data_IF_279086897678
#
_entry.id   IF_279086897678
#
_cell.length_a   1.000
_cell.length_b   1.000
_cell.length_c   1.000
_cell.angle_alpha   90.00
_cell.angle_beta   90.00
_cell.angle_gamma   90.00
#
_symmetry.space_group_name_H-M   'P 1'
#
loop_
_entity.id
_entity.type
_entity.pdbx_description
1 polymer ?
#
# COMPACT_ATOMS: atom_id res chain seq x y z
N UNK A 1 75.21 -41.67 80.84
CA UNK A 1 76.32 -41.15 81.55
C UNK A 1 76.84 -39.93 80.83
N UNK A 2 76.57 -38.89 81.29
CA UNK A 2 76.63 -37.53 82.25
C UNK A 2 78.05 -37.36 82.18
N UNK A 3 78.20 -36.08 81.49
CA UNK A 3 78.78 -34.33 82.07
C UNK A 3 79.91 -34.34 81.86
N UNK A 4 80.90 -32.89 81.59
CA UNK A 4 80.34 -31.90 81.62
C UNK A 4 81.36 -31.23 80.91
N UNK A 5 81.06 -29.85 79.94
CA UNK A 5 80.71 -28.88 80.11
C UNK A 5 82.21 -28.17 80.32
N UNK A 6 82.59 -27.00 79.70
CA UNK A 6 83.09 -25.21 80.11
C UNK A 6 83.50 -24.51 78.85
N UNK A 7 82.75 -23.80 77.83
CA UNK A 7 82.96 -22.15 78.68
C UNK A 7 83.97 -21.58 77.93
N UNK A 8 83.87 -20.50 76.70
CA UNK A 8 84.72 -19.17 76.89
C UNK A 8 84.20 -18.84 75.64
N UNK A 9 83.87 -17.38 75.75
CA UNK A 9 83.24 -16.67 74.53
C UNK A 9 84.22 -14.69 75.69
N UNK A 10 84.36 -13.61 74.84
CA UNK A 10 83.70 -13.88 73.63
C UNK A 10 84.31 -12.75 72.42
N UNK A 11 83.23 -11.96 71.53
CA UNK A 11 83.39 -10.68 71.03
C UNK A 11 84.87 -9.96 69.86
N UNK A 12 83.72 -9.42 68.84
CA UNK A 12 83.67 -8.40 68.11
C UNK A 12 83.27 -7.95 66.46
N UNK A 13 82.14 -6.97 66.69
CA UNK A 13 81.65 -6.04 66.04
C UNK A 13 81.10 -6.50 64.52
N UNK A 14 79.91 -6.60 64.50
CA UNK A 14 79.19 -5.83 63.58
C UNK A 14 79.63 -4.32 62.21
N UNK A 15 78.64 -4.75 61.49
CA UNK A 15 77.37 -4.54 61.38
C UNK A 15 76.63 -4.67 59.98
N UNK A 16 75.06 -4.32 60.85
CA UNK A 16 73.67 -3.83 59.66
C UNK A 16 73.80 -4.28 58.43
N UNK A 17 72.35 -5.01 58.40
CA UNK A 17 71.29 -4.71 58.16
C UNK A 17 70.82 -4.50 56.39
N UNK A 18 70.01 -5.07 56.12
CA UNK A 18 68.85 -4.64 55.32
C UNK A 18 67.43 -5.25 55.30
N UNK A 19 66.51 -4.70 56.08
CA UNK A 19 65.54 -5.38 56.11
C UNK A 19 64.33 -4.80 55.19
N UNK A 20 63.39 -5.11 54.21
CA UNK A 20 62.51 -4.55 53.13
C UNK A 20 61.51 -4.91 53.77
N UNK A 21 60.79 -4.85 54.84
CA UNK A 21 59.16 -4.80 55.33
C UNK A 21 58.57 -4.03 53.74
N UNK A 22 57.28 -5.34 53.29
CA UNK A 22 56.58 -5.04 51.96
C UNK A 22 55.48 -3.99 53.34
N UNK A 23 55.85 -3.22 53.52
CA UNK A 23 54.12 -2.19 53.61
C UNK A 23 53.50 -1.87 52.48
N UNK A 24 51.93 -2.58 52.42
CA UNK A 24 51.31 -2.64 51.54
C UNK A 24 50.43 -0.92 51.96
N UNK A 25 50.77 0.31 51.34
CA UNK A 25 50.36 1.36 51.76
C UNK A 25 48.88 1.29 50.62
N UNK A 26 47.68 1.43 50.90
CA UNK A 26 46.32 1.46 50.67
C UNK A 26 46.35 2.92 49.95
N UNK A 27 46.12 3.01 49.36
CA UNK A 27 45.26 4.60 48.56
C UNK A 27 44.03 5.16 48.94
N UNK A 28 43.97 5.77 50.18
CA UNK A 28 42.92 6.54 50.36
C UNK A 28 43.12 7.80 49.05
N UNK A 29 42.04 7.23 48.17
CA UNK A 29 41.68 8.02 47.54
C UNK A 29 40.32 9.24 47.78
N UNK A 30 40.49 10.13 48.58
CA UNK A 30 39.52 10.91 49.23
C UNK A 30 39.03 12.11 48.02
N UNK A 31 38.27 11.40 47.02
CA UNK A 31 38.11 11.31 45.39
C UNK A 31 36.57 12.61 46.14
N UNK A 32 36.34 13.57 46.34
CA UNK A 32 35.54 14.94 46.48
C UNK A 32 34.12 14.65 45.67
N UNK A 33 34.88 13.90 43.94
CA UNK A 33 33.90 13.68 43.13
C UNK A 33 32.99 13.13 43.07
N UNK A 34 33.73 12.09 43.98
CA UNK A 34 32.56 10.86 44.21
C UNK A 34 31.19 10.70 45.03
N UNK A 35 31.47 11.81 45.97
CA UNK A 35 30.43 12.37 46.97
C UNK A 35 29.41 13.32 45.81
N UNK A 36 29.83 13.82 45.44
CA UNK A 36 29.13 14.91 44.50
C UNK A 36 28.02 14.60 43.23
N UNK A 37 29.06 13.19 42.95
CA UNK A 37 28.04 12.14 42.05
C UNK A 37 27.06 11.40 42.92
N UNK A 38 27.15 11.05 44.32
CA UNK A 38 26.28 10.39 44.83
C UNK A 38 24.57 11.16 45.49
N UNK A 39 25.27 12.72 45.54
CA UNK A 39 24.08 13.42 45.95
C UNK A 39 23.40 13.64 44.61
N UNK A 40 24.28 13.96 43.43
CA UNK A 40 23.06 14.21 42.15
C UNK A 40 22.24 13.30 41.96
N UNK A 41 23.06 11.34 42.25
CA UNK A 41 21.79 10.36 41.82
C UNK A 41 21.37 10.17 42.63
N UNK A 42 21.14 10.49 43.58
CA UNK A 42 20.09 10.38 45.17
C UNK A 42 19.27 11.58 44.31
N UNK A 43 19.21 12.75 43.99
CA UNK A 43 18.18 13.56 43.43
C UNK A 43 17.54 13.37 42.18
N UNK A 44 18.37 12.94 41.31
CA UNK A 44 17.84 12.21 39.81
C UNK A 44 17.03 11.17 39.97
N UNK A 45 17.26 10.23 41.15
CA UNK A 45 16.48 9.19 41.55
C UNK A 45 15.13 9.43 42.41
N UNK A 46 14.64 10.75 43.20
CA UNK A 46 13.93 10.96 43.93
C UNK A 46 12.58 12.06 42.68
N UNK A 47 13.30 12.97 41.77
CA UNK A 47 12.78 13.22 40.81
C UNK A 47 12.87 12.92 39.26
N UNK A 48 13.05 11.45 39.34
CA UNK A 48 12.58 10.51 37.86
C UNK A 48 11.24 10.41 37.64
N UNK A 49 10.75 10.09 38.13
CA UNK A 49 9.30 10.01 37.60
C UNK A 49 8.42 11.66 36.90
N UNK A 50 9.03 12.93 37.33
CA UNK A 50 8.85 14.19 37.10
C UNK A 50 9.28 14.24 35.79
N UNK A 51 10.76 13.82 35.85
CA UNK A 51 11.63 14.21 34.62
C UNK A 51 10.71 13.33 33.39
N UNK A 52 10.93 11.79 33.84
CA UNK A 52 10.30 11.07 32.68
C UNK A 52 8.66 11.60 32.31
N UNK A 53 7.76 11.90 32.94
CA UNK A 53 6.72 12.36 32.54
C UNK A 53 6.89 13.61 32.00
N UNK A 54 7.17 14.71 32.10
CA UNK A 54 7.70 15.74 31.21
C UNK A 54 8.73 15.38 30.13
N UNK A 55 9.93 14.47 29.71
CA UNK A 55 9.82 14.27 28.15
C UNK A 55 9.01 13.50 27.65
N UNK A 56 8.12 12.76 28.33
CA UNK A 56 7.23 11.45 27.61
C UNK A 56 5.96 12.65 26.87
N UNK A 57 5.56 13.79 27.83
CA UNK A 57 4.85 14.96 27.49
C UNK A 57 5.22 15.12 26.37
N UNK A 58 6.90 15.89 26.27
CA UNK A 58 7.49 16.54 24.92
C UNK A 58 7.53 15.56 23.73
N UNK A 59 7.33 14.13 23.89
CA UNK A 59 7.77 13.48 22.63
C UNK A 59 5.91 13.29 22.28
N UNK A 60 5.05 13.07 22.91
CA UNK A 60 3.88 13.23 22.45
C UNK A 60 3.68 14.41 21.78
N UNK A 61 3.72 15.77 22.65
CA UNK A 61 3.95 17.24 21.55
C UNK A 61 4.37 16.99 20.56
N UNK A 62 5.54 16.78 20.40
CA UNK A 62 6.44 16.36 18.94
C UNK A 62 5.53 15.53 18.01
N UNK A 63 4.75 14.15 18.17
CA UNK A 63 4.19 13.51 17.84
C UNK A 63 2.82 14.21 17.48
N UNK A 64 1.93 14.86 17.65
CA UNK A 64 0.88 15.71 17.63
C UNK A 64 0.97 16.56 17.03
N UNK A 65 2.02 17.14 17.04
CA UNK A 65 2.51 18.45 15.95
C UNK A 65 2.95 18.15 14.36
N UNK A 66 3.52 17.11 14.45
CA UNK A 66 4.31 16.30 13.52
C UNK A 66 3.00 15.91 12.42
N UNK A 67 1.94 15.35 13.05
CA UNK A 67 0.74 14.66 12.70
C UNK A 67 -0.22 15.82 12.06
N UNK A 68 -0.58 16.99 12.79
CA UNK A 68 -0.68 17.86 12.06
C UNK A 68 0.12 18.36 11.37
N UNK A 69 0.94 18.68 11.10
CA UNK A 69 1.63 19.20 10.23
C UNK A 69 1.34 18.02 8.74
N UNK A 70 1.61 17.11 8.82
CA UNK A 70 1.65 15.83 7.83
C UNK A 70 -0.43 15.89 7.40
N UNK A 71 -1.04 16.66 7.99
CA UNK A 71 -2.62 16.81 7.99
C UNK A 71 -2.85 18.05 6.97
N UNK A 72 -1.99 18.96 6.96
CA UNK A 72 -2.56 20.47 6.38
C UNK A 72 -1.98 19.89 5.23
N UNK A 73 -0.56 19.19 4.69
CA UNK A 73 -0.03 18.95 3.46
C UNK A 73 -0.63 17.72 2.93
N UNK A 74 -1.75 17.13 3.49
CA UNK A 74 -2.41 16.30 2.35
C UNK A 74 -3.99 17.27 2.34
N UNK A 75 -4.13 18.12 3.03
CA UNK A 75 -5.25 18.80 2.40
C UNK A 75 -5.24 20.14 2.00
N UNK A 76 -3.57 20.69 1.74
CA UNK A 76 -3.75 21.54 0.47
C UNK A 76 -3.64 20.51 -0.20
N UNK A 77 -2.68 19.83 -0.51
CA UNK A 77 -2.24 18.91 -1.71
C UNK A 77 -3.95 18.44 -2.59
N UNK A 78 -5.27 17.84 -1.72
CA UNK A 78 -6.39 17.45 -1.91
C UNK A 78 -6.87 18.69 -2.40
N UNK A 79 -6.86 20.21 -1.60
CA UNK A 79 -7.49 21.24 -2.39
C UNK A 79 -6.95 21.60 -4.27
N UNK A 80 -5.36 21.48 -4.14
CA UNK A 80 -5.10 21.47 -5.52
C UNK A 80 -5.19 20.89 -6.38
N UNK A 81 -5.72 19.29 -6.24
CA UNK A 81 -5.85 18.23 -6.60
C UNK A 81 -7.82 18.68 -7.38
N UNK A 82 -8.23 18.99 -6.62
CA UNK A 82 -9.98 19.49 -6.62
C UNK A 82 -9.86 20.72 -7.82
N UNK A 83 -9.36 21.76 -7.48
CA UNK A 83 -8.90 23.06 -8.37
C UNK A 83 -8.12 22.36 -9.33
N UNK A 84 -7.27 21.34 -9.75
CA UNK A 84 -6.91 21.09 -11.22
C UNK A 84 -8.07 19.86 -11.88
N UNK A 85 -8.81 19.51 -10.99
CA UNK A 85 -9.85 18.55 -11.79
C UNK A 85 -11.10 18.99 -12.25
N UNK A 86 -11.56 20.13 -11.55
CA UNK A 86 -12.42 21.75 -11.92
C UNK A 86 -12.43 22.02 -13.15
N UNK A 87 -11.13 22.95 -13.19
CA UNK A 87 -10.27 23.35 -14.71
C UNK A 87 -10.22 22.02 -15.46
N UNK A 88 -10.07 20.80 -15.43
CA UNK A 88 -10.24 19.61 -16.40
C UNK A 88 -11.39 19.26 -16.77
N UNK A 89 -12.56 19.57 -16.34
CA UNK A 89 -14.04 19.25 -16.16
C UNK A 89 -14.02 20.83 -17.20
N UNK A 90 -13.85 21.86 -16.89
CA UNK A 90 -14.15 23.44 -17.59
C UNK A 90 -13.97 23.00 -19.03
N UNK A 91 -12.24 22.46 -19.21
CA UNK A 91 -11.54 22.24 -20.44
C UNK A 91 -12.42 21.44 -21.24
N UNK A 92 -12.83 20.14 -20.67
CA UNK A 92 -13.87 19.04 -21.40
C UNK A 92 -14.78 19.02 -21.93
N UNK A 93 -15.50 20.35 -21.26
CA UNK A 93 -17.04 20.88 -21.47
C UNK A 93 -16.87 21.69 -22.49
N UNK A 94 -15.76 22.77 -22.78
CA UNK A 94 -15.62 23.17 -23.84
C UNK A 94 -15.15 22.75 -24.91
N UNK A 95 -14.42 21.45 -24.94
CA UNK A 95 -14.16 20.49 -25.74
C UNK A 95 -15.42 19.87 -26.60
N UNK A 96 -16.33 19.73 -25.67
CA UNK A 96 -17.02 18.91 -25.75
C UNK A 96 -18.68 19.74 -26.95
N UNK A 97 -18.28 21.26 -26.56
CA UNK A 97 -19.37 22.54 -26.72
C UNK A 97 -18.51 22.48 -28.60
N UNK A 98 -17.60 22.67 -28.57
CA UNK A 98 -16.77 22.73 -29.89
C UNK A 98 -16.98 21.80 -30.39
N UNK A 99 -17.00 20.34 -29.96
CA UNK A 99 -16.90 19.11 -31.31
C UNK A 99 -18.51 19.07 -31.27
N UNK A 100 -19.52 19.49 -30.94
CA UNK A 100 -20.93 19.59 -31.26
C UNK A 100 -21.18 20.58 -31.95
N UNK A 101 -20.43 22.06 -31.94
CA UNK A 101 -20.56 23.09 -33.24
C UNK A 101 -20.25 22.47 -34.53
N UNK A 102 -18.90 21.74 -34.15
CA UNK A 102 -18.51 21.15 -35.32
C UNK A 102 -19.14 20.24 -35.86
N UNK A 103 -19.78 19.25 -35.61
CA UNK A 103 -20.69 18.27 -35.52
C UNK A 103 -21.85 18.78 -36.51
N UNK A 104 -22.38 19.15 -35.80
CA UNK A 104 -23.58 21.10 -36.10
C UNK A 104 -23.68 21.06 -37.81
N UNK A 105 -22.21 21.87 -37.94
CA UNK A 105 -22.07 22.53 -38.89
C UNK A 105 -21.95 21.26 -40.12
N UNK A 106 -21.22 20.52 -39.62
CA UNK A 106 -21.18 18.84 -40.71
C UNK A 106 -22.74 18.69 -40.92
N UNK A 107 -23.55 18.51 -40.14
CA UNK A 107 -24.86 18.24 -40.39
C UNK A 107 -25.87 19.10 -40.99
N UNK A 108 -25.41 20.87 -41.07
CA UNK A 108 -25.86 21.34 -41.67
C UNK A 108 -25.28 21.47 -43.21
N UNK A 109 -24.37 20.90 -43.64
CA UNK A 109 -23.41 20.56 -45.06
C UNK A 109 -23.74 19.50 -45.54
N UNK A 110 -24.40 18.63 -44.41
CA UNK A 110 -25.01 17.12 -45.23
C UNK A 110 -26.39 16.75 -45.25
N UNK A 111 -27.15 18.10 -45.02
CA UNK A 111 -28.50 18.20 -45.18
C UNK A 111 -28.67 19.32 -46.27
N UNK A 112 -27.05 19.96 -47.16
CA UNK A 112 -27.17 20.28 -48.36
C UNK A 112 -26.26 19.16 -49.36
N UNK A 113 -25.91 18.47 -48.90
CA UNK A 113 -25.58 17.58 -49.58
C UNK A 113 -26.72 16.15 -49.50
N UNK A 114 -27.67 15.81 -49.08
CA UNK A 114 -28.73 15.30 -49.32
C UNK A 114 -29.81 15.35 -50.54
N UNK A 115 -29.29 16.60 -51.28
CA UNK A 115 -29.50 16.85 -52.58
C UNK A 115 -28.87 15.87 -53.45
N UNK A 116 -27.76 15.00 -53.51
CA UNK A 116 -27.12 14.39 -53.98
C UNK A 116 -26.97 12.61 -53.91
N UNK A 117 -28.01 12.44 -52.58
CA UNK A 117 -27.67 10.99 -52.59
C UNK A 117 -28.75 10.16 -53.20
N UNK A 118 -28.94 10.40 -54.17
CA UNK A 118 -29.61 9.54 -55.41
C UNK A 118 -28.74 8.46 -56.17
N UNK A 119 -27.79 8.63 -55.98
CA UNK A 119 -26.57 8.18 -56.89
C UNK A 119 -25.65 7.44 -56.43
N UNK A 120 -25.26 6.72 -54.77
CA UNK A 120 -24.15 6.23 -54.63
C UNK A 120 -24.85 4.80 -53.64
N UNK A 121 -25.53 4.06 -54.75
CA UNK A 121 -25.80 2.45 -54.13
C UNK A 121 -24.37 1.76 -55.04
N UNK A 122 -23.41 1.86 -54.53
CA UNK A 122 -22.69 0.76 -54.86
C UNK A 122 -20.92 0.82 -54.50
N UNK A 123 -20.81 -0.44 -53.39
CA UNK A 123 -19.65 -0.82 -52.89
C UNK A 123 -19.23 -0.32 -51.70
N UNK A 124 -18.87 -1.07 -50.80
CA UNK A 124 -18.10 -2.49 -50.74
C UNK A 124 -16.89 -2.49 -49.13
N UNK A 125 -17.36 -3.25 -48.41
CA UNK A 125 -16.24 -3.92 -47.47
C UNK A 125 -15.10 -3.62 -47.54
N UNK A 126 -15.12 -2.93 -45.77
CA UNK A 126 -13.93 -3.71 -45.34
C UNK A 126 -13.75 -3.75 -43.61
N UNK A 127 -13.19 -4.82 -42.95
CA UNK A 127 -12.81 -4.48 -41.55
C UNK A 127 -12.70 -5.94 -41.14
N UNK A 128 -11.40 -6.62 -40.97
CA UNK A 128 -10.57 -7.29 -40.87
C UNK A 128 -10.56 -9.09 -40.35
N UNK A 129 -10.42 -9.90 -40.47
CA UNK A 129 -10.28 -11.38 -39.95
C UNK A 129 -8.81 -11.09 -39.03
N UNK A 130 -9.21 -11.80 -37.61
CA UNK A 130 -8.30 -12.50 -36.99
C UNK A 130 -8.84 -14.07 -36.62
N UNK A 131 -8.11 -14.95 -36.74
CA UNK A 131 -8.42 -16.01 -37.30
C UNK A 131 -7.98 -17.35 -36.34
N UNK A 132 -8.87 -18.26 -35.21
CA UNK A 132 -8.69 -19.30 -35.10
C UNK A 132 -9.83 -20.75 -35.28
N UNK A 133 -9.69 -21.29 -35.72
CA UNK A 133 -10.83 -22.88 -36.29
C UNK A 133 -11.39 -23.34 -35.26
N UNK A 134 -12.36 -23.80 -35.13
CA UNK A 134 -12.84 -24.85 -34.24
C UNK A 134 -14.18 -24.81 -34.61
N UNK A 135 -15.37 -25.51 -35.71
CA UNK A 135 -16.71 -25.40 -35.91
C UNK A 135 -17.57 -24.55 -35.93
N UNK A 136 -17.53 -23.71 -37.28
CA UNK A 136 -18.09 -22.69 -37.83
C UNK A 136 -19.96 -22.65 -37.46
N UNK A 137 -20.31 -22.89 -36.32
CA UNK A 137 -21.73 -23.00 -36.97
C UNK A 137 -21.88 -21.21 -36.97
N UNK A 138 -22.38 -21.04 -38.37
CA UNK A 138 -22.71 -19.49 -38.01
C UNK A 138 -23.93 -18.71 -36.94
N UNK A 139 -22.79 -18.37 -36.29
CA UNK A 139 -23.50 -17.20 -35.63
C UNK A 139 -23.74 -16.25 -36.03
N UNK A 140 -25.01 -15.78 -36.15
CA UNK A 140 -25.56 -14.52 -36.22
C UNK A 140 -25.51 -13.67 -35.09
N UNK A 141 -24.84 -12.45 -35.40
CA UNK A 141 -24.09 -11.72 -34.39
C UNK A 141 -25.70 -11.53 -32.85
N UNK A 142 -25.75 -11.74 -31.95
CA UNK A 142 -26.76 -11.83 -31.54
C UNK A 142 -26.87 -10.75 -30.46
N UNK A 143 -27.59 -9.00 -30.44
CA UNK A 143 -27.42 -8.22 -29.49
C UNK A 143 -27.21 -8.40 -28.17
N UNK A 144 -26.12 -8.15 -27.29
CA UNK A 144 -25.75 -7.87 -25.80
C UNK A 144 -26.39 -7.26 -25.13
N UNK A 145 -27.19 -7.52 -24.43
CA UNK A 145 -28.11 -6.25 -23.39
C UNK A 145 -27.99 -6.34 -22.05
N UNK A 146 -26.95 -7.10 -21.63
CA UNK A 146 -25.55 -7.38 -20.46
C UNK A 146 -24.70 -6.51 -20.57
N UNK A 147 -24.05 -5.87 -21.98
CA UNK A 147 -23.26 -4.70 -22.15
C UNK A 147 -23.58 -3.72 -21.09
N UNK A 148 -22.27 -3.53 -20.75
CA UNK A 148 -21.95 -2.09 -20.08
C UNK A 148 -21.97 -0.80 -21.17
N UNK A 149 -21.44 -0.81 -21.66
CA UNK A 149 -21.70 0.36 -23.40
C UNK A 149 -23.03 0.16 -23.72
N UNK A 150 -23.81 -0.96 -23.54
CA UNK A 150 -25.28 -0.66 -23.58
C UNK A 150 -26.30 -0.13 -22.37
N UNK A 151 -25.96 0.25 -21.50
CA UNK A 151 -26.42 0.36 -20.60
C UNK A 151 -26.57 -0.47 -19.59
N UNK A 152 -25.74 -1.70 -19.34
CA UNK A 152 -26.57 -2.63 -18.64
C UNK A 152 -25.72 -2.17 -17.23
N UNK A 153 -26.00 -2.85 -15.73
CA UNK A 153 -25.38 -2.24 -14.62
C UNK A 153 -25.32 -3.72 -14.11
N UNK A 154 -24.60 -3.63 -12.46
CA UNK A 154 -24.31 -4.82 -11.34
C UNK A 154 -25.51 -3.90 -10.48
N UNK A 155 -26.19 -5.02 -9.80
CA UNK A 155 -26.76 -4.96 -8.70
C UNK A 155 -26.33 -5.59 -7.52
N UNK A 156 -25.76 -5.24 -7.22
CA UNK A 156 -24.82 -4.53 -5.67
C UNK A 156 -25.54 -5.80 -4.86
N UNK A 157 -26.48 -5.64 -4.42
CA UNK A 157 -27.22 -6.59 -3.54
C UNK A 157 -27.20 -7.52 -3.33
N UNK A 158 -26.97 -7.96 -4.99
CA UNK A 158 -27.48 -9.36 -5.81
C UNK A 158 -26.47 -10.40 -6.37
N UNK A 159 -25.09 -9.00 -5.92
CA UNK A 159 -23.55 -10.31 -6.06
C UNK A 159 -22.62 -9.90 -4.94
N UNK A 160 -21.70 -11.12 -5.54
CA UNK A 160 -21.28 -11.86 -4.28
C UNK A 160 -20.13 -9.98 -4.16
N UNK A 161 -19.61 -10.39 -3.14
CA UNK A 161 -18.60 -9.79 -2.75
C UNK A 161 -17.17 -10.01 -3.53
N UNK A 162 -16.38 -8.69 -4.04
CA UNK A 162 -15.17 -9.05 -5.14
C UNK A 162 -13.99 -9.47 -3.95
N UNK A 163 -13.43 -10.64 -4.60
CA UNK A 163 -12.11 -11.26 -3.99
C UNK A 163 -11.26 -10.17 -3.18
N UNK A 164 -10.76 -9.78 -1.98
CA UNK A 164 -9.60 -9.18 -1.46
C UNK A 164 -8.88 -9.69 -0.94
N UNK A 165 -7.72 -9.77 -1.01
CA UNK A 165 -6.56 -10.07 0.33
C UNK A 165 -6.00 -9.49 1.25
N UNK A 166 -5.43 -9.34 2.52
CA UNK A 166 -5.07 -8.18 3.15
C UNK A 166 -3.56 -8.75 3.19
N UNK A 167 -2.76 -8.41 2.42
CA UNK A 167 -1.27 -8.63 1.78
C UNK A 167 -0.50 -7.57 3.17
N UNK A 168 0.73 -8.41 3.76
CA UNK A 168 1.25 -7.60 4.76
C UNK A 168 2.85 -7.29 3.99
N UNK A 169 3.01 -5.68 3.76
CA UNK A 169 3.81 -4.84 3.45
C UNK A 169 5.19 -5.18 3.91
N UNK A 170 4.97 -5.39 4.81
CA UNK A 170 6.83 -5.42 5.55
C UNK A 170 6.48 -6.32 6.67
N UNK A 171 7.54 -7.46 6.46
CA UNK A 171 7.94 -8.55 8.13
C UNK A 171 8.35 -7.33 8.76
N UNK A 172 7.79 -6.82 10.18
CA UNK A 172 8.14 -5.39 11.37
C UNK A 172 8.83 -6.40 11.89
N UNK A 173 10.29 -6.18 12.11
CA UNK A 173 10.97 -6.63 13.20
C UNK A 173 10.56 -6.27 14.52
N UNK A 174 9.73 -5.01 14.40
CA UNK A 174 8.67 -5.22 15.90
C UNK A 174 7.71 -5.50 15.49
N UNK A 175 7.20 -6.42 16.59
CA UNK A 175 6.07 -6.95 16.57
C UNK A 175 4.85 -5.86 16.52
N UNK A 176 4.95 -4.24 17.22
CA UNK A 176 3.59 -3.27 17.20
C UNK A 176 3.23 -2.73 16.32
N UNK A 177 3.62 -2.69 14.85
CA UNK A 177 3.32 -1.98 13.66
C UNK A 177 3.50 -2.90 12.58
N UNK A 178 2.38 -3.90 12.76
CA UNK A 178 1.92 -4.74 11.42
C UNK A 178 1.46 -3.86 10.92
N UNK A 179 2.35 -3.15 9.25
CA UNK A 179 1.54 -2.63 7.86
C UNK A 179 0.96 -3.63 7.29
N UNK A 180 -0.97 -3.46 7.19
CA UNK A 180 -1.20 -4.52 6.11
C UNK A 180 -2.01 -3.53 4.98
N UNK A 181 -1.64 -3.53 3.59
CA UNK A 181 -2.48 -3.23 2.81
C UNK A 181 -4.13 -4.33 2.12
N UNK A 182 -4.81 -4.05 2.14
CA UNK A 182 -5.88 -4.69 1.57
C UNK A 182 -6.02 -4.58 0.09
N UNK A 183 -5.71 -5.64 -0.58
CA UNK A 183 -5.46 -5.70 -1.99
C UNK A 183 -6.92 -6.58 -2.74
N UNK A 184 -7.61 -5.53 -3.04
CA UNK A 184 -8.92 -5.91 -3.90
C UNK A 184 -8.61 -6.74 -5.82
N UNK A 185 -9.76 -7.70 -5.87
CA UNK A 185 -9.51 -7.49 -7.14
C UNK A 185 -10.40 -6.96 -8.15
N UNK A 186 -10.24 -6.65 -9.33
CA UNK A 186 -11.28 -6.23 -10.68
C UNK A 186 -12.90 -6.07 -9.70
N UNK A 187 -13.31 -4.48 -10.10
CA UNK A 187 -14.81 -4.80 -9.64
C UNK A 187 -16.11 -5.68 -10.66
N UNK A 188 -16.87 -6.06 -9.88
CA UNK A 188 -18.19 -7.17 -10.44
C UNK A 188 -18.40 -6.21 -12.48
N UNK A 189 -18.01 -5.27 -11.89
CA UNK A 189 -18.69 -4.46 -13.69
C UNK A 189 -17.32 -4.94 -14.45
N UNK A 190 -17.00 -5.55 -14.70
CA UNK A 190 -15.74 -6.44 -15.47
C UNK A 190 -16.40 -7.14 -16.34
N UNK A 191 -17.35 -8.01 -15.18
CA UNK A 191 -18.25 -9.08 -16.47
C UNK A 191 -18.88 -8.18 -17.59
N UNK A 192 -19.42 -7.41 -17.09
CA UNK A 192 -20.22 -6.44 -18.22
C UNK A 192 -19.15 -6.11 -19.59
N UNK A 193 -18.39 -6.13 -19.19
CA UNK A 193 -17.30 -5.48 -20.80
C UNK A 193 -16.83 -6.82 -21.26
N UNK A 194 -16.95 -6.30 -22.50
CA UNK A 194 -16.19 -7.76 -23.17
C UNK A 194 -14.74 -7.92 -23.88
N UNK A 195 -14.19 -7.78 -22.59
CA UNK A 195 -12.96 -7.86 -22.59
C UNK A 195 -12.46 -8.76 -22.03
N UNK A 196 -11.62 -9.87 -23.14
CA UNK A 196 -11.37 -11.53 -21.94
C UNK A 196 -9.53 -11.80 -22.09
N UNK A 197 -8.87 -9.90 -22.12
CA UNK A 197 -7.77 -10.13 -21.78
C UNK A 197 -7.12 -10.36 -20.22
N UNK A 198 -6.01 -11.04 -20.39
CA UNK A 198 -5.49 -11.76 -19.03
C UNK A 198 -5.60 -10.80 -17.59
N UNK A 199 -5.97 -10.88 -16.88
CA UNK A 199 -6.64 -10.19 -15.58
C UNK A 199 -7.64 -9.58 -15.68
N UNK A 200 -8.03 -8.99 -16.53
CA UNK A 200 -9.63 -8.39 -16.86
C UNK A 200 -10.81 -9.34 -16.48
N UNK A 201 -11.40 -10.14 -15.08
CA UNK A 201 -12.11 -10.42 -14.92
C UNK A 201 -12.18 -10.25 -13.32
N UNK A 202 -13.35 -10.59 -13.16
CA UNK A 202 -13.88 -10.18 -12.05
C UNK A 202 -14.03 -11.67 -10.65
N UNK A 203 -13.02 -11.59 -9.60
CA UNK A 203 -12.85 -12.39 -8.77
C UNK A 203 -13.58 -12.53 -7.70
N UNK A 204 -14.34 -13.27 -7.37
CA UNK A 204 -15.03 -13.67 -6.48
C UNK A 204 -14.25 -15.08 -4.77
N UNK A 205 -14.49 -14.75 -3.62
CA UNK A 205 -14.53 -16.27 -2.73
C UNK A 205 -15.05 -17.33 -2.60
N UNK A 206 -13.80 -18.31 -3.09
CA UNK A 206 -14.49 -19.86 -3.18
C UNK A 206 -14.69 -20.53 -4.30
N UNK A 207 -16.02 -21.50 -4.91
CA UNK A 207 -16.00 -22.10 -6.03
C UNK A 207 -17.42 -21.45 -6.47
N UNK A 208 -18.32 -20.91 -5.33
CA UNK A 208 -20.12 -20.59 -6.02
C UNK A 208 -19.90 -19.31 -5.19
N UNK A 209 -20.36 -18.27 -6.49
CA UNK A 209 -20.94 -17.06 -6.39
C UNK A 209 -21.98 -16.68 -7.17
N UNK A 210 -22.28 -15.23 -6.73
CA UNK A 210 -23.66 -14.76 -7.78
C UNK A 210 -23.37 -13.30 -8.41
N UNK A 211 -23.53 -12.85 -9.36
CA UNK A 211 -23.98 -11.35 -10.11
C UNK A 211 -25.60 -11.55 -10.89
N UNK A 212 -25.69 -10.28 -10.06
CA UNK A 212 -27.09 -9.62 -10.73
C UNK A 212 -26.70 -8.52 -11.64
N UNK A 213 -27.43 -8.67 -12.31
CA UNK A 213 -27.21 -7.95 -13.83
C UNK A 213 -28.65 -7.17 -13.71
N UNK A 214 -28.86 -5.89 -13.96
CA UNK A 214 -29.56 -5.02 -14.66
C UNK A 214 -29.55 -5.08 -16.04
N UNK A 215 -30.49 -5.65 -17.20
CA UNK A 215 -29.73 -5.46 -18.64
C UNK A 215 -30.36 -4.01 -18.69
N UNK A 216 -29.82 -3.52 -20.22
CA UNK A 216 -30.19 -2.35 -21.05
C UNK A 216 -31.59 -2.01 -21.01
N UNK A 217 -32.13 -3.02 -21.26
CA UNK A 217 -33.61 -2.97 -21.41
C UNK A 217 -34.29 -4.10 -20.75
N UNK A 218 -35.78 -4.46 -20.86
CA UNK A 218 -36.50 -5.78 -20.88
C UNK A 218 -36.15 -6.39 -21.78
N UNK A 219 -36.24 -7.41 -21.60
CA UNK A 219 -36.05 -8.63 -22.98
C UNK A 219 -36.78 -9.86 -21.98
N UNK A 220 -37.17 -10.79 -23.72
CA UNK A 220 -37.10 -12.71 -23.33
C UNK A 220 -35.92 -13.09 -23.46
N UNK A 221 -35.09 -13.55 -22.76
CA UNK A 221 -33.84 -13.92 -22.78
C UNK A 221 -34.09 -15.61 -23.41
N UNK A 222 -33.42 -15.07 -24.74
CA UNK A 222 -32.89 -16.37 -25.89
C UNK A 222 -31.42 -17.24 -25.23
N UNK A 223 -30.57 -16.38 -24.82
CA UNK A 223 -29.14 -17.15 -24.53
C UNK A 223 -28.65 -16.47 -23.66
N UNK A 224 -27.47 -16.84 -22.94
CA UNK A 224 -25.98 -16.87 -22.20
C UNK A 224 -25.53 -16.99 -22.75
N UNK A 225 -24.26 -16.11 -22.57
CA UNK A 225 -22.50 -16.19 -23.05
C UNK A 225 -21.88 -16.06 -22.23
N UNK A 226 -20.90 -16.89 -21.89
CA UNK A 226 -20.03 -16.66 -20.88
C UNK A 226 -18.68 -17.04 -21.44
N UNK A 227 -18.26 -15.81 -21.28
CA UNK A 227 -16.38 -15.87 -21.77
C UNK A 227 -15.49 -16.23 -20.82
N UNK A 228 -14.13 -16.78 -21.02
CA UNK A 228 -13.04 -16.88 -20.41
C UNK A 228 -12.23 -16.69 -21.13
N UNK A 229 -10.97 -16.32 -20.50
CA UNK A 229 -9.44 -16.29 -21.01
C UNK A 229 -9.01 -18.04 -21.30
N UNK A 230 -8.62 -17.58 -22.94
CA UNK A 230 -8.17 -19.29 -23.55
C UNK A 230 -7.22 -20.12 -22.41
N UNK A 231 -7.70 -21.11 -22.43
CA UNK A 231 -6.60 -22.32 -21.54
C UNK A 231 -4.93 -22.06 -22.48
N UNK A 232 -4.75 -21.85 -23.27
CA UNK A 232 -3.23 -21.58 -23.34
C UNK A 232 -2.91 -20.53 -22.59
N UNK A 233 -3.38 -20.02 -22.18
CA UNK A 233 -3.25 -19.00 -21.48
C UNK A 233 -3.32 -18.68 -19.97
N UNK A 234 -4.62 -18.94 -19.48
CA UNK A 234 -4.65 -19.37 -18.14
C UNK A 234 -4.05 -20.53 -17.32
N UNK A 235 -3.07 -20.10 -16.53
CA UNK A 235 -2.09 -20.55 -15.39
C UNK A 235 -2.55 -21.69 -14.51
N UNK A 236 -3.56 -21.37 -14.34
CA UNK A 236 -4.73 -22.11 -13.06
C UNK A 236 -5.66 -22.97 -13.47
N UNK A 237 -5.82 -23.31 -14.55
CA UNK A 237 -7.61 -24.31 -15.34
C UNK A 237 -7.27 -25.11 -16.06
#
# INVERSE_FOLDING_TARGET
MRESAAMYTPQSNRPRQLSHDARRTNPKSDGTFGRKAAIGWKWLKKNWFSISGIVIGFIVLIITTRKESSLDEKVTLLNQRLVSLEEQGLNTAADIKSLIDAMLDVVKRSEFEEALLLTENRGGRMSGQAKQEGHESIVYPRKDFASFSAGASIIDTLTSPTWSNDREIQPSKFTLFKKSQKVFGSPPLTVLVSDLSLGICWPFHGTTGQVGIRLSRTIWVEGITIGHVPRSLAYDI
#
